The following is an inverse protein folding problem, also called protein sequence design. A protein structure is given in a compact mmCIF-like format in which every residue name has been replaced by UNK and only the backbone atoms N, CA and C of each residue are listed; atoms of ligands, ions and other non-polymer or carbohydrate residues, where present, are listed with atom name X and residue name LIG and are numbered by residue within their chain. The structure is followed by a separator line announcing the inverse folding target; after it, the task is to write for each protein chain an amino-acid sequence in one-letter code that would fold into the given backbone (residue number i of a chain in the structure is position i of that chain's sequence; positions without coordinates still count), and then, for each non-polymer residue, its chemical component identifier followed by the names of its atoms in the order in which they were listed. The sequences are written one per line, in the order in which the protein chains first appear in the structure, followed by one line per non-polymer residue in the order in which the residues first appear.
data_IF_733271698747
#
_entry.id   IF_733271698747
#
_cell.length_a   1.000
_cell.length_b   1.000
_cell.length_c   1.000
_cell.angle_alpha   90.00
_cell.angle_beta   90.00
_cell.angle_gamma   90.00
#
_symmetry.space_group_name_H-M   'P 1'
#
loop_
_entity.id
_entity.type
_entity.pdbx_description
1 polymer ?
#
# COMPACT_ATOMS: atom_id res chain seq x y z
N UNK A 1 10.65 35.50 29.87
CA UNK A 1 10.39 35.99 28.22
C UNK A 1 11.57 35.63 27.17
N UNK A 2 12.54 35.71 27.65
CA UNK A 2 13.43 35.33 26.01
C UNK A 2 13.66 33.77 26.17
N UNK A 3 13.44 32.78 27.28
CA UNK A 3 13.55 31.26 27.12
C UNK A 3 12.36 30.74 25.81
N UNK A 4 11.05 31.59 25.87
CA UNK A 4 9.94 31.15 25.46
C UNK A 4 10.08 31.11 23.80
N UNK A 5 10.90 32.29 23.56
CA UNK A 5 11.15 32.95 21.79
C UNK A 5 12.18 32.05 21.46
N UNK A 6 13.20 31.13 22.35
CA UNK A 6 13.83 29.71 21.91
C UNK A 6 13.14 28.63 21.34
N UNK A 7 12.22 28.30 22.52
CA UNK A 7 11.49 26.78 22.00
C UNK A 7 10.87 27.55 20.31
N UNK A 8 10.20 28.21 20.32
CA UNK A 8 9.33 28.48 19.45
C UNK A 8 10.23 28.34 18.01
N UNK A 9 11.05 29.01 17.71
CA UNK A 9 11.98 29.16 16.96
C UNK A 9 13.04 27.73 16.90
N UNK A 10 13.21 26.98 17.69
CA UNK A 10 13.54 25.15 17.59
C UNK A 10 12.32 24.93 16.90
N UNK A 11 11.00 25.16 17.43
CA UNK A 11 10.30 24.33 16.89
C UNK A 11 9.93 24.53 15.25
N UNK A 12 9.78 25.82 15.03
CA UNK A 12 9.79 26.56 13.74
C UNK A 12 11.18 25.67 12.34
N UNK A 13 12.22 25.86 12.96
CA UNK A 13 13.56 25.52 12.21
C UNK A 13 13.28 23.85 12.04
N UNK A 14 13.31 23.24 13.13
CA UNK A 14 12.29 21.14 12.81
C UNK A 14 11.48 21.50 12.56
N UNK A 15 10.35 22.31 12.07
CA UNK A 15 8.87 22.00 11.01
C UNK A 15 9.67 22.54 9.30
N UNK A 16 10.32 23.35 9.79
CA UNK A 16 11.23 23.46 8.44
C UNK A 16 11.80 22.80 7.04
N UNK A 17 13.13 22.02 8.67
CA UNK A 17 13.78 21.09 7.87
C UNK A 17 12.79 19.20 7.94
N UNK A 18 11.53 19.46 8.47
CA UNK A 18 11.21 17.95 7.87
C UNK A 18 10.22 18.83 6.64
N UNK A 19 10.01 19.77 6.38
CA UNK A 19 9.41 20.54 5.26
C UNK A 19 10.25 20.28 4.10
N UNK A 20 11.29 21.00 4.30
CA UNK A 20 12.51 20.66 3.00
C UNK A 20 13.03 19.53 2.63
N UNK A 21 13.59 18.36 3.58
CA UNK A 21 13.07 16.82 3.74
C UNK A 21 12.33 16.07 3.06
N UNK A 22 11.04 16.70 3.31
CA UNK A 22 10.00 15.98 2.40
C UNK A 22 10.34 16.32 1.16
N UNK A 23 10.18 17.72 0.63
CA UNK A 23 9.93 18.20 -0.71
C UNK A 23 11.18 18.04 -2.03
N UNK A 24 12.67 17.41 -0.92
CA UNK A 24 13.87 17.23 -1.52
C UNK A 24 13.11 15.59 -1.73
N UNK A 25 12.74 15.05 -0.60
CA UNK A 25 12.37 13.46 -0.46
C UNK A 25 11.62 13.69 -1.85
N UNK A 26 10.33 14.28 -2.12
CA UNK A 26 9.44 13.94 -3.17
C UNK A 26 9.63 14.28 -4.51
N UNK A 27 10.61 15.13 -4.79
CA UNK A 27 11.16 15.22 -6.28
C UNK A 27 12.04 14.22 -6.42
N UNK A 28 13.28 13.59 -5.48
CA UNK A 28 13.78 12.88 -5.54
C UNK A 28 13.14 11.25 -6.02
N UNK A 29 11.77 11.15 -5.39
CA UNK A 29 11.32 9.90 -5.45
C UNK A 29 10.04 9.93 -6.19
N UNK A 30 9.78 10.86 -7.14
CA UNK A 30 8.96 10.77 -8.18
C UNK A 30 9.71 10.51 -9.27
N UNK A 31 11.30 10.93 -9.10
CA UNK A 31 12.37 10.81 -10.57
C UNK A 31 12.68 9.42 -10.61
N UNK A 32 12.90 8.68 -9.05
CA UNK A 32 13.26 7.41 -8.78
C UNK A 32 11.76 6.16 -9.19
N UNK A 33 11.07 6.88 -9.00
CA UNK A 33 9.44 6.02 -9.40
C UNK A 33 9.29 5.85 -10.85
N UNK A 34 9.69 7.17 -11.33
CA UNK A 34 9.52 6.77 -12.77
C UNK A 34 10.95 6.76 -13.56
N UNK A 35 11.90 6.85 -12.99
CA UNK A 35 13.19 6.19 -13.45
C UNK A 35 13.07 4.51 -13.00
N UNK A 36 12.58 3.87 -12.04
CA UNK A 36 12.07 2.13 -11.99
C UNK A 36 10.97 2.09 -12.78
N UNK A 37 10.26 2.24 -12.95
CA UNK A 37 8.94 2.47 -13.83
C UNK A 37 9.12 1.91 -15.11
N UNK A 38 10.07 2.78 -15.68
CA UNK A 38 10.97 3.04 -17.25
C UNK A 38 12.38 1.71 -17.07
N UNK A 39 12.57 1.70 -16.03
CA UNK A 39 13.48 0.50 -16.12
C UNK A 39 12.68 -0.57 -15.32
N UNK A 40 11.79 -1.20 -14.62
CA UNK A 40 11.29 -2.36 -14.75
C UNK A 40 10.02 -2.49 -16.22
N UNK A 41 9.54 -1.66 -16.74
CA UNK A 41 8.71 -1.89 -17.87
C UNK A 41 9.95 -1.92 -19.34
N UNK A 42 11.49 -1.54 -19.11
CA UNK A 42 11.86 -1.95 -20.36
C UNK A 42 12.91 -3.45 -20.03
N UNK A 43 12.82 -3.86 -18.78
CA UNK A 43 13.36 -4.77 -18.19
C UNK A 43 12.61 -6.27 -18.67
N UNK A 44 11.08 -5.72 -18.10
CA UNK A 44 10.17 -6.82 -18.49
C UNK A 44 9.96 -7.48 -20.00
N UNK A 45 9.88 -6.43 -20.95
CA UNK A 45 10.06 -7.03 -21.64
C UNK A 45 11.13 -7.75 -22.69
N UNK A 46 12.42 -7.83 -21.76
CA UNK A 46 13.44 -8.11 -22.28
C UNK A 46 13.64 -9.57 -21.76
N UNK A 47 13.43 -10.21 -20.82
CA UNK A 47 14.52 -11.40 -20.13
C UNK A 47 12.81 -12.10 -19.30
N UNK A 48 12.72 -13.50 -20.43
CA UNK A 48 11.59 -14.59 -19.38
C UNK A 48 12.57 -14.89 -18.08
N UNK A 49 13.25 -15.00 -17.80
CA UNK A 49 14.45 -16.15 -17.09
C UNK A 49 14.90 -15.25 -15.47
N UNK A 50 14.48 -13.65 -15.46
CA UNK A 50 15.15 -13.14 -14.07
C UNK A 50 13.80 -12.96 -13.17
N UNK A 51 12.37 -13.83 -12.87
CA UNK A 51 11.48 -12.99 -12.30
C UNK A 51 11.76 -12.80 -10.61
N UNK A 52 12.32 -13.85 -9.90
CA UNK A 52 12.25 -14.34 -8.52
C UNK A 52 12.80 -12.54 -8.11
N UNK A 53 13.79 -12.06 -8.22
CA UNK A 53 14.67 -10.94 -8.07
C UNK A 53 14.38 -9.69 -8.13
N UNK A 54 13.34 -9.58 -9.14
CA UNK A 54 12.98 -8.45 -9.96
C UNK A 54 11.59 -8.65 -8.70
N UNK A 55 10.64 -9.57 -8.65
CA UNK A 55 9.49 -9.59 -7.60
C UNK A 55 9.89 -8.73 -6.23
N UNK A 56 11.03 -9.35 -5.60
CA UNK A 56 11.72 -9.27 -4.45
C UNK A 56 12.25 -7.58 -3.93
N UNK A 57 12.60 -7.22 -5.55
CA UNK A 57 12.90 -5.21 -5.21
C UNK A 57 11.69 -4.56 -5.49
N UNK A 58 11.16 -4.98 -6.24
CA UNK A 58 9.63 -4.59 -6.68
C UNK A 58 8.58 -4.22 -4.75
N UNK A 59 8.70 -5.84 -4.32
CA UNK A 59 7.85 -5.80 -3.02
C UNK A 59 8.55 -4.70 -2.08
N UNK A 60 10.34 -5.19 -1.74
CA UNK A 60 10.54 -4.21 -0.69
C UNK A 60 10.47 -2.88 -1.14
N UNK A 61 10.36 -2.60 -2.26
CA UNK A 61 10.29 -0.93 -2.42
C UNK A 61 8.93 -0.33 -2.29
N UNK A 62 7.91 -0.86 -2.61
CA UNK A 62 6.49 -1.41 -2.57
C UNK A 62 5.92 -0.85 -0.79
N UNK A 63 6.52 -1.75 -0.26
CA UNK A 63 6.50 -1.53 1.45
C UNK A 63 7.17 -0.82 2.21
N UNK A 64 8.89 -0.38 1.44
CA UNK A 64 9.34 1.00 2.02
C UNK A 64 8.49 1.93 1.99
N UNK A 65 7.93 2.34 0.62
CA UNK A 65 7.41 3.53 0.50
C UNK A 65 5.84 3.84 1.23
N UNK A 66 5.24 2.52 1.21
CA UNK A 66 3.60 2.52 1.58
C UNK A 66 4.02 2.64 3.63
N UNK A 67 4.90 1.96 4.06
CA UNK A 67 5.12 2.09 5.07
C UNK A 67 5.64 3.53 5.82
N UNK A 68 6.62 4.40 5.10
CA UNK A 68 6.96 5.92 4.88
C UNK A 68 6.08 6.41 4.65
N UNK A 69 5.10 6.41 3.97
CA UNK A 69 3.83 7.45 3.53
C UNK A 69 2.88 6.87 4.54
N UNK A 70 1.81 5.90 5.44
CA UNK A 70 1.61 5.42 6.55
C UNK A 70 2.08 6.26 7.81
N UNK A 71 3.24 6.46 8.08
CA UNK A 71 4.21 6.90 9.09
C UNK A 71 3.97 8.41 8.74
N UNK A 72 4.01 9.32 7.65
CA UNK A 72 3.75 10.21 7.40
C UNK A 72 2.11 10.35 7.76
N UNK A 73 1.29 10.01 7.35
CA UNK A 73 0.02 10.47 7.69
C UNK A 73 -0.63 10.29 9.61
N UNK A 74 0.12 9.37 9.90
CA UNK A 74 0.28 8.93 11.22
C UNK A 74 0.83 10.28 11.96
N UNK A 75 1.70 10.73 11.27
CA UNK A 75 2.61 12.30 12.11
C UNK A 75 1.42 13.38 11.89
N UNK A 76 0.95 13.58 10.50
CA UNK A 76 -0.23 14.25 10.53
C UNK A 76 -1.53 14.22 11.16
N UNK A 77 -1.71 12.98 11.45
CA UNK A 77 -3.13 12.72 12.85
C UNK A 77 -2.58 13.44 14.02
N UNK A 78 -1.12 13.16 14.26
CA UNK A 78 -0.21 13.50 15.57
C UNK A 78 -0.93 14.82 15.58
N UNK A 79 -0.21 15.71 14.53
CA UNK A 79 -0.31 17.21 14.68
C UNK A 79 -1.69 17.65 14.54
N UNK A 80 -2.94 17.01 14.16
CA UNK A 80 -4.14 17.86 14.33
C UNK A 80 -4.52 17.31 15.97
N UNK A 81 -3.86 16.08 16.34
CA UNK A 81 -4.75 16.32 17.98
C UNK A 81 -4.15 16.93 18.86
N UNK A 82 -2.93 17.72 18.49
CA UNK A 82 -2.33 18.92 19.21
C UNK A 82 -3.02 20.16 18.71
N UNK A 83 -3.80 20.51 18.14
CA UNK A 83 -4.58 21.76 17.81
C UNK A 83 -5.82 21.84 19.41
N UNK A 84 -5.62 22.91 19.61
CA UNK A 84 -6.50 23.67 20.50
C UNK A 84 -8.41 22.69 20.12
N UNK A 85 -9.19 22.44 21.68
CA UNK A 85 -10.63 21.96 21.11
C UNK A 85 -11.36 22.94 20.61
N UNK A 86 -11.86 22.05 19.18
CA UNK A 86 -13.19 23.52 18.93
C UNK A 86 -12.18 24.31 18.28
N UNK A 87 -11.08 24.65 18.05
CA UNK A 87 -10.16 25.25 17.25
C UNK A 87 -10.27 27.23 17.71
N UNK A 88 -10.46 26.30 19.22
CA UNK A 88 -10.36 28.21 19.41
C UNK A 88 -9.47 28.15 20.29
N UNK A 89 -8.83 29.99 19.80
CA UNK A 89 -7.70 30.34 20.79
C UNK A 89 -8.06 30.23 22.75
N UNK A 90 -6.94 29.83 22.94
CA UNK A 90 -7.24 29.73 24.48
C UNK A 90 -6.32 30.92 24.95
N UNK A 91 -6.45 31.50 26.35
CA UNK A 91 -5.89 32.52 27.22
C UNK A 91 -4.25 31.85 27.06
N UNK A 92 -3.65 32.58 26.90
CA UNK A 92 -2.16 32.39 27.17
C UNK A 92 -1.48 31.22 26.17
N UNK A 93 -2.86 30.51 25.56
CA UNK A 93 -2.17 29.26 24.25
C UNK A 93 -1.76 30.02 22.82
N UNK A 94 -2.22 29.63 22.18
CA UNK A 94 -2.23 29.42 20.50
C UNK A 94 -3.31 30.42 20.01
N UNK A 95 -2.99 31.58 19.26
CA UNK A 95 -3.81 32.99 18.80
C UNK A 95 -4.47 32.49 17.23
N UNK A 96 -6.23 32.59 17.14
CA UNK A 96 -6.82 32.49 16.06
C UNK A 96 -5.92 32.40 14.80
N UNK A 97 -5.25 33.13 14.73
CA UNK A 97 -4.33 33.10 13.13
C UNK A 97 -3.40 32.33 13.00
N UNK A 98 -2.74 31.97 14.39
CA UNK A 98 -1.82 30.84 14.25
C UNK A 98 -2.78 29.33 13.96
N UNK A 99 -3.92 29.34 14.95
CA UNK A 99 -4.78 27.76 14.45
C UNK A 99 -5.21 27.81 13.31
N UNK A 100 -5.36 29.30 12.41
CA UNK A 100 -5.84 29.06 10.83
C UNK A 100 -4.78 28.44 10.30
N UNK A 101 -3.65 28.91 10.20
CA UNK A 101 -2.09 28.46 9.30
C UNK A 101 -1.73 27.56 9.61
N UNK A 102 -2.15 26.72 10.69
CA UNK A 102 -2.02 25.45 11.09
C UNK A 102 -2.92 23.95 10.82
N UNK A 103 -4.01 24.85 10.74
CA UNK A 103 -4.93 24.16 9.85
C UNK A 103 -4.80 24.18 8.62
N UNK A 104 -4.90 25.16 7.86
CA UNK A 104 -4.29 25.34 6.51
C UNK A 104 -3.28 24.66 5.99
N UNK A 105 -2.36 24.44 6.92
CA UNK A 105 -1.02 23.45 6.26
C UNK A 105 -0.99 22.01 6.42
N UNK A 106 -2.24 22.02 7.70
CA UNK A 106 -2.49 20.03 8.06
C UNK A 106 -3.75 19.48 6.90
N UNK A 107 -3.69 20.49 6.12
CA UNK A 107 -4.87 20.49 4.91
C UNK A 107 -4.19 20.32 3.50
N UNK A 108 -3.22 21.41 3.32
CA UNK A 108 -2.17 21.18 2.36
C UNK A 108 -1.63 19.84 2.36
N UNK A 109 -0.91 19.55 3.94
CA UNK A 109 -0.11 18.14 3.86
C UNK A 109 -0.96 17.22 3.52
N UNK A 110 -1.89 17.06 4.08
CA UNK A 110 -2.84 15.98 3.78
C UNK A 110 -3.19 16.16 1.95
N UNK A 111 -3.22 16.79 1.19
CA UNK A 111 -3.29 17.05 -0.18
C UNK A 111 -2.20 16.10 -0.44
N UNK A 112 -0.51 16.60 -0.15
CA UNK A 112 0.38 16.07 -0.77
C UNK A 112 0.47 14.74 -0.40
N UNK A 113 -0.07 14.45 0.75
CA UNK A 113 0.39 12.92 0.97
C UNK A 113 -0.95 12.09 0.37
N UNK A 114 -1.80 12.54 -0.15
CA UNK A 114 -3.34 11.59 -0.80
C UNK A 114 -2.64 11.51 -2.15
N UNK A 115 -2.07 12.87 -2.66
CA UNK A 115 -1.29 12.95 -4.09
C UNK A 115 -0.59 11.94 -4.65
N UNK A 116 0.52 11.51 -3.00
CA UNK A 116 1.18 11.04 -3.71
C UNK A 116 1.11 9.35 -3.39
N UNK A 117 -0.07 9.20 -2.62
CA UNK A 117 -0.61 7.55 -1.86
C UNK A 117 -1.06 7.30 -4.11
N UNK A 118 -1.70 8.42 -4.53
CA UNK A 118 -2.66 8.35 -5.82
C UNK A 118 -1.38 8.54 -6.72
N UNK A 119 -0.21 8.76 -6.86
CA UNK A 119 0.48 8.26 -7.83
C UNK A 119 1.26 6.95 -7.66
N UNK A 120 1.44 6.93 -6.68
CA UNK A 120 2.09 5.42 -6.01
C UNK A 120 1.18 4.47 -6.56
N UNK A 121 -0.23 4.26 -6.08
CA UNK A 121 -1.73 3.58 -6.76
C UNK A 121 -1.41 3.36 -8.36
N UNK A 122 -1.23 4.88 -9.25
CA UNK A 122 -0.84 4.84 -10.53
C UNK A 122 0.22 3.67 -11.11
N UNK A 123 1.68 4.34 -10.42
CA UNK A 123 2.47 3.09 -10.64
C UNK A 123 2.56 2.00 -10.31
N UNK A 124 2.49 2.01 -9.05
CA UNK A 124 2.81 0.26 -8.60
C UNK A 124 1.17 -0.71 -8.97
N UNK A 125 0.30 -0.07 -8.79
CA UNK A 125 -0.68 -0.62 -8.75
C UNK A 125 -1.00 -2.08 -10.01
N UNK A 126 -0.36 -1.77 -11.06
CA UNK A 126 -0.44 -2.25 -12.17
C UNK A 126 0.73 -3.10 -12.45
N UNK A 127 1.73 -3.09 -11.77
CA UNK A 127 3.08 -3.96 -11.55
C UNK A 127 2.43 -4.62 -10.55
N UNK A 128 2.18 -4.24 -9.21
CA UNK A 128 1.49 -5.14 -8.19
C UNK A 128 0.60 -6.31 -8.59
N UNK A 129 -0.52 -5.61 -9.79
CA UNK A 129 -1.73 -6.56 -10.05
C UNK A 129 -1.24 -7.76 -10.55
N UNK A 130 -0.31 -7.33 -11.82
CA UNK A 130 0.68 -8.35 -12.72
C UNK A 130 1.38 -9.37 -11.68
N UNK A 131 2.30 -8.86 -10.63
CA UNK A 131 2.82 -9.68 -9.75
C UNK A 131 1.68 -10.77 -8.95
N UNK A 132 0.25 -10.25 -8.62
CA UNK A 132 -0.22 -10.70 -7.74
C UNK A 132 -1.38 -11.97 -8.58
N UNK A 133 -1.65 -12.06 -10.11
CA UNK A 133 -1.63 -13.02 -10.94
C UNK A 133 -1.09 -13.78 -11.40
N UNK A 134 0.27 -13.74 -11.59
CA UNK A 134 1.48 -14.49 -12.08
C UNK A 134 1.51 -15.30 -10.74
N UNK A 135 1.81 -14.64 -9.65
CA UNK A 135 2.09 -15.01 -8.51
C UNK A 135 1.15 -16.44 -7.70
N UNK A 136 -0.13 -15.58 -8.14
CA UNK A 136 -1.60 -16.88 -7.98
C UNK A 136 -1.60 -17.93 -9.11
N UNK A 137 -1.21 -17.92 -10.95
CA UNK A 137 -1.02 -18.77 -11.38
C UNK A 137 -0.09 -19.80 -11.33
N UNK A 138 1.54 -19.45 -10.90
CA UNK A 138 2.18 -20.23 -10.64
C UNK A 138 1.69 -20.91 -9.51
N UNK A 139 1.47 -20.71 -8.57
CA UNK A 139 1.13 -21.26 -7.64
C UNK A 139 -0.39 -22.40 -7.25
N UNK A 140 -1.17 -22.25 -8.86
CA UNK A 140 -1.91 -22.92 -8.54
C UNK A 140 -1.43 -24.28 -9.89
N UNK A 141 -0.55 -24.05 -10.90
CA UNK A 141 0.29 -24.85 -11.65
C UNK A 141 0.81 -25.79 -11.08
N UNK A 142 1.85 -25.19 -9.77
CA UNK A 142 2.71 -25.86 -9.26
C UNK A 142 2.41 -26.91 -8.25
N UNK A 143 0.95 -26.76 -7.77
CA UNK A 143 0.58 -27.39 -6.67
C UNK A 143 -0.71 -28.23 -7.68
N UNK A 144 -0.90 -28.06 -8.82
CA UNK A 144 -1.42 -28.87 -9.83
C UNK A 144 -0.41 -30.36 -10.43
N UNK A 145 0.99 -29.63 -10.43
CA UNK A 145 2.02 -30.64 -10.78
C UNK A 145 2.50 -31.63 -9.69
N UNK A 146 2.48 -31.02 -8.76
CA UNK A 146 2.81 -31.58 -7.29
C UNK A 146 1.92 -32.96 -7.30
N UNK A 147 0.43 -32.52 -7.63
CA UNK A 147 -0.61 -33.51 -7.12
C UNK A 147 -0.60 -35.17 -8.41
N UNK A 148 -0.13 -34.33 -9.90
CA UNK A 148 -0.18 -35.48 -10.59
C UNK A 148 0.88 -36.45 -10.17
N UNK A 149 2.50 -35.97 -9.97
CA UNK A 149 3.69 -36.16 -9.82
C UNK A 149 3.79 -36.77 -8.97
N UNK A 150 3.07 -37.08 -7.56
CA UNK A 150 3.39 -37.07 -6.22
C UNK A 150 3.67 -38.80 -5.64
N UNK A 151 3.61 -39.37 -7.00
CA UNK A 151 4.45 -41.21 -6.88
C UNK A 151 5.43 -40.86 -5.94
N UNK A 152 6.38 -40.40 -6.49
CA UNK A 152 8.37 -39.84 -5.61
C UNK A 152 8.16 -39.74 -4.50
N UNK A 153 8.65 -40.65 -3.80
CA UNK A 153 8.81 -40.70 -2.56
C UNK A 153 10.15 -39.03 -1.81
N UNK A 154 10.70 -38.65 -2.43
CA UNK A 154 11.14 -37.45 -2.37
C UNK A 154 10.39 -36.10 -2.45
N UNK A 155 9.73 -35.44 -1.19
CA UNK A 155 9.37 -34.11 -0.71
C UNK A 155 10.29 -33.65 -0.73
N UNK A 156 10.60 -32.61 -1.84
CA UNK A 156 11.38 -31.48 -2.15
C UNK A 156 10.07 -30.46 -1.20
N UNK A 157 11.14 -29.80 0.14
CA UNK A 157 10.30 -29.26 0.89
C UNK A 157 9.78 -27.76 0.31
N UNK A 158 11.22 -27.70 -0.98
CA UNK A 158 11.07 -26.08 -1.44
C UNK A 158 9.97 -25.22 -2.03
N UNK A 159 9.02 -26.14 -2.89
CA UNK A 159 7.86 -25.36 -3.25
C UNK A 159 7.10 -25.00 -2.47
N UNK A 160 7.04 -25.69 -1.35
CA UNK A 160 6.21 -25.14 0.13
C UNK A 160 6.34 -24.02 1.09
N UNK A 161 8.11 -23.64 0.42
CA UNK A 161 8.75 -22.71 1.55
C UNK A 161 8.42 -21.39 0.54
N UNK A 162 8.63 -21.61 -0.88
CA UNK A 162 8.20 -20.64 -1.85
C UNK A 162 6.76 -20.25 -1.87
N UNK A 163 6.02 -20.96 -1.48
CA UNK A 163 4.48 -20.66 -1.65
C UNK A 163 3.97 -19.64 -0.30
N UNK A 164 4.84 -20.12 1.53
CA UNK A 164 4.77 -19.32 2.41
C UNK A 164 5.48 -18.51 1.47
N UNK A 165 6.27 -17.78 1.53
CA UNK A 165 7.43 -16.74 1.50
C UNK A 165 6.01 -15.90 -0.06
N UNK A 166 5.87 -16.27 -0.92
CA UNK A 166 4.65 -15.45 -1.50
C UNK A 166 3.68 -15.29 -0.71
N UNK A 167 2.99 -15.90 -0.14
CA UNK A 167 1.90 -15.59 0.95
C UNK A 167 1.77 -14.59 1.94
N UNK A 168 2.95 -14.99 2.48
CA UNK A 168 3.68 -13.78 3.59
C UNK A 168 3.90 -12.31 2.89
N UNK A 169 4.37 -11.87 1.67
CA UNK A 169 4.45 -10.87 1.01
C UNK A 169 3.15 -10.47 0.38
N UNK A 170 2.35 -11.33 -0.02
CA UNK A 170 0.85 -10.44 -0.36
C UNK A 170 0.28 -9.86 0.57
N UNK A 171 0.04 -10.88 1.76
CA UNK A 171 -0.76 -10.68 2.89
C UNK A 171 0.26 -8.97 3.34
N UNK A 172 1.40 -9.31 3.29
CA UNK A 172 2.79 -7.94 3.85
C UNK A 172 2.14 -6.15 3.07
N UNK A 173 2.21 -6.62 1.73
CA UNK A 173 1.66 -5.28 1.02
C UNK A 173 -0.02 -4.79 1.22
N UNK A 174 -0.59 -5.98 1.16
CA UNK A 174 -2.14 -5.54 1.82
C UNK A 174 -2.26 -5.13 3.04
N UNK A 175 -2.05 -5.97 4.22
CA UNK A 175 -1.68 -5.43 5.41
C UNK A 175 -1.47 -3.84 5.89
N UNK A 176 -0.03 -3.41 4.96
CA UNK A 176 0.46 -2.01 4.68
C UNK A 176 -0.25 -1.22 4.08
N UNK A 177 -1.07 -1.51 3.19
CA UNK A 177 -1.96 -0.48 2.46
C UNK A 177 -3.03 -0.25 3.57
N UNK A 178 -3.77 -1.10 3.77
CA UNK A 178 -4.76 -1.39 4.22
C UNK A 178 -4.79 -0.29 5.57
N UNK A 179 -3.11 -0.38 6.21
CA UNK A 179 -2.90 0.32 7.48
C UNK A 179 -2.68 1.91 7.03
N UNK A 180 -2.35 2.53 5.62
CA UNK A 180 -2.39 3.67 5.43
C UNK A 180 -3.39 4.22 4.85
N UNK A 181 -4.13 3.54 4.82
CA UNK A 181 -5.39 3.81 4.25
C UNK A 181 -6.48 4.49 5.37
N UNK A 182 -6.17 3.33 6.58
CA UNK A 182 -7.12 3.57 7.94
C UNK A 182 -6.31 5.19 8.42
N UNK A 183 -5.23 5.25 8.62
CA UNK A 183 -4.37 6.53 8.85
C UNK A 183 -5.08 7.76 7.63
N UNK A 184 -5.08 7.59 6.48
CA UNK A 184 -5.73 8.91 5.59
C UNK A 184 -7.04 9.33 5.99
N UNK A 185 -7.67 8.22 6.52
CA UNK A 185 -9.06 8.14 7.02
C UNK A 185 -9.06 8.65 8.54
N UNK A 186 -8.24 8.48 9.49
CA UNK A 186 -8.23 8.77 10.94
C UNK A 186 -9.03 10.83 10.88
N UNK A 187 -8.60 10.90 9.73
CA UNK A 187 -7.91 12.81 9.85
C UNK A 187 -9.71 12.76 9.91
N UNK A 188 -10.47 12.21 8.97
CA UNK A 188 -11.74 12.93 8.91
C UNK A 188 -12.30 12.50 10.16
N UNK A 189 -12.76 11.33 11.10
CA UNK A 189 -12.88 11.38 12.19
C UNK A 189 -12.80 12.80 12.88
N UNK A 190 -11.79 12.90 13.15
CA UNK A 190 -11.56 14.29 13.95
C UNK A 190 -11.82 15.62 13.24
N UNK A 191 -12.12 15.90 11.91
CA UNK A 191 -13.10 16.56 11.30
C UNK A 191 -14.17 16.46 11.83
N UNK A 192 -15.41 15.75 11.44
CA UNK A 192 -16.63 15.80 12.19
C UNK A 192 -16.52 15.67 13.74
N UNK A 193 -15.64 15.99 14.63
CA UNK A 193 -15.85 16.08 15.85
C UNK A 193 -16.11 17.68 16.30
N UNK A 194 -15.04 18.38 14.90
CA UNK A 194 -15.28 19.94 14.91
C UNK A 194 -16.70 20.65 15.02
N UNK A 195 -16.83 21.29 16.47
CA UNK A 195 -17.54 22.44 16.27
C UNK A 195 -17.78 23.59 15.12
N UNK A 196 -18.15 23.42 14.36
CA UNK A 196 -17.82 24.77 13.27
C UNK A 196 -18.62 25.97 13.45
N UNK A 197 -19.51 26.02 14.17
CA UNK A 197 -20.51 27.09 14.82
C UNK A 197 -19.61 27.98 15.64
N UNK A 198 -18.66 27.76 16.06
CA UNK A 198 -18.18 28.05 17.24
C UNK A 198 -16.84 28.80 17.07
N UNK A 199 -16.28 28.69 15.78
CA UNK A 199 -14.99 29.35 15.14
C UNK A 199 -15.12 30.58 14.18
N UNK A 200 -14.03 30.85 14.42
CA UNK A 200 -13.65 32.10 13.61
C UNK A 200 -13.88 31.57 12.19
N UNK A 201 -14.61 32.77 11.19
CA UNK A 201 -14.62 32.88 10.11
C UNK A 201 -13.56 32.53 9.22
N UNK A 202 -12.28 32.33 8.84
CA UNK A 202 -11.01 32.28 8.46
C UNK A 202 -10.76 30.71 8.32
N UNK A 203 -11.07 30.62 10.22
CA UNK A 203 -10.91 28.64 9.74
C UNK A 203 -12.03 28.17 9.70
N UNK A 204 -13.26 28.87 9.67
CA UNK A 204 -14.35 28.33 8.75
C UNK A 204 -14.28 27.18 7.63
N UNK A 205 -13.50 28.36 7.05
CA UNK A 205 -13.39 28.27 5.70
C UNK A 205 -12.40 27.47 5.39
N UNK A 206 -11.70 27.22 6.26
CA UNK A 206 -9.97 26.26 5.71
C UNK A 206 -10.76 24.90 6.41
N UNK A 207 -11.41 24.51 7.50
CA UNK A 207 -12.00 23.19 7.42
C UNK A 207 -13.71 22.63 6.22
N UNK A 208 -14.09 24.14 5.81
CA UNK A 208 -14.78 23.46 5.30
C UNK A 208 -14.47 23.27 3.58
N UNK A 209 -12.76 23.82 3.17
CA UNK A 209 -12.52 23.77 2.04
C UNK A 209 -11.70 22.16 2.43
N UNK A 210 -11.11 21.84 3.75
CA UNK A 210 -10.86 20.44 3.86
C UNK A 210 -11.63 19.45 3.71
N UNK A 211 -12.96 19.60 3.88
CA UNK A 211 -13.92 18.62 4.27
C UNK A 211 -14.24 18.16 2.79
N UNK A 212 -14.15 18.98 1.74
CA UNK A 212 -14.47 18.98 0.45
C UNK A 212 -13.26 18.51 -0.44
N UNK A 213 -11.89 18.71 0.03
CA UNK A 213 -10.55 17.83 -0.79
C UNK A 213 -10.46 16.66 -0.15
N UNK A 214 -11.48 16.34 1.08
CA UNK A 214 -11.14 15.04 1.08
C UNK A 214 -11.80 14.23 0.61
N UNK A 215 -13.57 14.58 0.24
CA UNK A 215 -14.83 14.14 -0.63
C UNK A 215 -13.85 13.59 -1.64
N UNK A 216 -13.10 14.54 -2.43
CA UNK A 216 -12.48 14.22 -3.81
C UNK A 216 -11.57 13.40 -3.86
N UNK A 217 -10.69 12.79 -2.86
CA UNK A 217 -9.48 12.10 -2.28
C UNK A 217 -10.02 11.02 -2.13
N UNK A 218 -11.21 10.84 -1.10
CA UNK A 218 -11.82 9.67 -0.88
C UNK A 218 -12.11 8.25 -1.94
N UNK A 219 -12.38 8.60 -2.98
CA UNK A 219 -13.08 7.62 -4.48
C UNK A 219 -11.96 6.92 -4.26
N UNK A 220 -10.19 7.66 -4.57
CA UNK A 220 -9.19 7.50 -5.24
C UNK A 220 -8.53 6.69 -4.03
N UNK A 221 -9.02 5.46 -3.79
CA UNK A 221 -8.43 4.44 -2.17
C UNK A 221 -7.51 3.52 -3.67
N UNK A 222 -6.59 2.99 -2.73
CA UNK A 222 -5.84 2.22 -3.89
C UNK A 222 -5.86 1.21 -4.54
N UNK A 223 -5.90 1.15 -5.80
CA UNK A 223 -6.46 0.42 -6.69
C UNK A 223 -5.74 -0.04 -7.76
N UNK A 224 -5.36 -1.45 -7.99
CA UNK A 224 -5.05 -2.30 -9.09
C UNK A 224 -5.77 -1.47 -10.35
N UNK A 225 -5.11 -0.75 -11.04
CA UNK A 225 -5.84 0.03 -12.31
C UNK A 225 -7.21 0.10 -12.15
N UNK A 226 -8.02 0.64 -11.07
CA UNK A 226 -9.37 0.34 -11.02
C UNK A 226 -10.23 -0.74 -11.26
N UNK A 227 -9.63 -2.25 -11.29
CA UNK A 227 -10.05 -3.34 -11.26
C UNK A 227 -10.38 -3.69 -10.06
N UNK A 228 -9.39 -3.60 -8.92
CA UNK A 228 -10.22 -4.08 -7.34
C UNK A 228 -9.25 -3.13 -6.47
N UNK A 229 -9.80 -2.26 -5.35
CA UNK A 229 -9.48 -1.59 -4.48
C UNK A 229 -8.27 -3.00 -3.58
N UNK A 230 -6.96 -2.88 -3.26
CA UNK A 230 -6.12 -3.55 -2.34
C UNK A 230 -6.32 -3.73 -1.05
N UNK A 231 -7.70 -4.09 -0.75
CA UNK A 231 -8.28 -4.25 0.61
C UNK A 231 -8.11 -5.41 1.41
N UNK A 232 -8.06 -5.74 2.52
CA UNK A 232 -8.30 -7.03 3.18
C UNK A 232 -9.50 -8.05 2.50
N UNK A 233 -10.44 -7.65 1.55
CA UNK A 233 -11.71 -8.58 1.44
C UNK A 233 -10.83 -9.08 0.03
N UNK A 234 -10.03 -8.20 -0.58
CA UNK A 234 -9.52 -8.94 -1.84
C UNK A 234 -8.26 -10.32 -0.94
N UNK A 235 -7.64 -9.71 -0.29
CA UNK A 235 -7.12 -11.04 0.46
C UNK A 235 -7.32 -11.84 1.05
N UNK A 236 -8.56 -11.96 1.24
CA UNK A 236 -9.82 -13.30 2.04
C UNK A 236 -10.35 -13.51 0.82
N UNK A 237 -10.80 -13.07 -0.47
CA UNK A 237 -11.16 -13.73 -1.36
C UNK A 237 -9.58 -14.67 -2.44
N UNK A 238 -8.38 -13.95 -2.41
CA UNK A 238 -7.18 -14.59 -3.24
C UNK A 238 -6.93 -16.05 -2.13
N UNK A 239 -7.21 -15.91 -0.71
CA UNK A 239 -7.04 -17.10 0.27
C UNK A 239 -8.47 -18.05 -0.14
N UNK A 240 -9.76 -17.90 -0.23
CA UNK A 240 -10.88 -18.67 -0.49
C UNK A 240 -10.15 -19.50 -1.92
N UNK A 241 -10.59 -18.52 -3.10
CA UNK A 241 -9.75 -19.38 -3.93
C UNK A 241 -8.60 -20.25 -4.37
N UNK A 242 -7.88 -19.92 -3.32
CA UNK A 242 -6.27 -20.72 -3.48
C UNK A 242 -6.77 -22.22 -2.99
N UNK A 243 -7.74 -22.16 -1.35
CA UNK A 243 -8.10 -22.98 -0.78
C UNK A 243 -8.82 -23.92 -1.55
N UNK A 244 -9.96 -23.25 -2.27
CA UNK A 244 -10.84 -24.11 -3.04
C UNK A 244 -10.13 -24.41 -4.35
N UNK A 245 -9.58 -24.12 -4.95
CA UNK A 245 -8.44 -24.54 -6.01
C UNK A 245 -7.38 -25.63 -5.38
N UNK A 246 -6.86 -26.04 -4.40
CA UNK A 246 -6.39 -26.81 -4.39
C UNK A 246 -7.20 -28.05 -3.59
N UNK A 247 -8.58 -27.53 -3.02
CA UNK A 247 -9.55 -28.99 -2.81
C UNK A 247 -9.64 -29.26 -3.59
N UNK A 248 -10.10 -28.61 -4.81
CA UNK A 248 -10.84 -28.75 -5.98
C UNK A 248 -9.65 -29.80 -6.55
N UNK A 249 -8.47 -29.69 -6.88
CA UNK A 249 -7.44 -30.49 -7.06
C UNK A 249 -6.98 -31.54 -6.43
N UNK A 250 -7.19 -31.70 -5.14
CA UNK A 250 -7.16 -32.93 -4.13
C UNK A 250 -8.47 -34.28 -4.51
N UNK A 251 -9.60 -33.37 -4.40
CA UNK A 251 -10.59 -34.36 -4.55
C UNK A 251 -10.54 -34.88 -6.31
N UNK A 252 -10.22 -34.18 -7.01
CA UNK A 252 -9.63 -34.49 -8.45
C UNK A 252 -8.75 -35.40 -8.83
N UNK A 253 -8.08 -36.09 -8.10
CA UNK A 253 -6.77 -36.36 -8.22
C UNK A 253 -6.99 -38.08 -8.54
N UNK A 254 -7.85 -38.64 -8.15
CA UNK A 254 -8.34 -40.21 -8.94
C UNK A 254 -9.27 -39.86 -10.22
N UNK A 255 -9.45 -38.73 -10.37
CA UNK A 255 -10.95 -38.45 -11.61
C UNK A 255 -9.87 -38.91 -13.06
N UNK A 256 -10.54 -39.94 -13.85
CA UNK A 256 -9.99 -40.48 -14.94
C UNK A 256 -9.33 -39.52 -15.80
N UNK A 257 -9.63 -38.14 -16.28
CA UNK A 257 -8.86 -37.29 -16.77
C UNK A 257 -7.56 -37.17 -16.23
N UNK A 258 -7.09 -36.96 -15.04
CA UNK A 258 -6.46 -36.76 -14.24
C UNK A 258 -5.42 -37.97 -14.26
N UNK A 259 -5.88 -39.06 -13.84
CA UNK A 259 -5.02 -40.13 -14.59
C UNK A 259 -4.46 -40.29 -15.66
N UNK A 260 -5.23 -40.44 -16.90
CA UNK A 260 -5.20 -40.06 -18.44
C UNK A 260 -4.17 -39.04 -18.47
N UNK A 261 -3.79 -37.97 -17.97
CA UNK A 261 -3.29 -36.89 -18.20
C UNK A 261 -1.35 -37.33 -17.30
N UNK A 262 -1.48 -38.32 -16.17
CA UNK A 262 -0.62 -38.77 -15.67
C UNK A 262 0.36 -39.50 -16.24
N UNK A 263 -0.49 -40.47 -16.85
CA UNK A 263 -0.14 -41.67 -17.54
C UNK A 263 0.32 -41.45 -19.02
N UNK A 264 0.00 -40.39 -19.42
CA UNK A 264 0.41 -39.51 -21.12
C UNK A 264 1.13 -38.89 -20.51
N UNK A 265 1.75 -38.12 -19.80
CA UNK A 265 2.81 -37.46 -19.18
C UNK A 265 4.09 -38.68 -19.20
N UNK A 266 4.33 -40.08 -18.26
CA UNK A 266 4.71 -40.57 -18.41
C UNK A 266 5.11 -41.53 -18.70
N UNK A 267 4.62 -41.54 -20.33
CA UNK A 267 4.97 -42.14 -21.32
C UNK A 267 5.92 -41.11 -22.08
N UNK A 268 5.39 -40.35 -22.31
CA UNK A 268 6.47 -39.38 -22.82
C UNK A 268 7.37 -39.31 -22.18
N UNK A 269 7.72 -39.37 -20.83
CA UNK A 269 9.34 -39.35 -19.93
C UNK A 269 9.77 -40.26 -19.96
N UNK A 270 9.37 -41.64 -20.87
CA UNK A 270 9.72 -42.94 -21.10
C UNK A 270 11.00 -42.45 -22.28
N UNK A 271 10.14 -42.06 -23.37
CA UNK A 271 10.68 -42.20 -24.77
C UNK A 271 11.76 -40.84 -24.97
N UNK A 272 12.05 -39.96 -23.94
CA UNK A 272 13.15 -39.34 -23.91
C UNK A 272 14.85 -39.19 -23.52
N UNK A 273 14.56 -40.74 -22.62
CA UNK A 273 15.40 -41.58 -21.92
C UNK A 273 15.58 -42.68 -22.69
#
# INVERSE_FOLDING_TARGET
MKTVNIIVQFNVIKYWAIVITARISEKWTIKFINGIIEFDFKLFLFNSSFPVELYSIILVTSLYYLSNLGYRFCELNRLWKCLPFGLIALPGGLTNSEITILVERIRLLHAELSELLRLFSLGYGPILLIYFTFTFSNALLETFLITIYNDSKEYSLLPFIFYLQHIFHMTSILYITSWVIEKKKKIISYLRLVRISEMTVHTKLQIKMFMQQISVYEPNEFTAFGFFNFDLKLTMSILVLLISGISTMLQMKDHPLMLYLKNSLKERNRDVN
#
